data_IF_179994595416
#
_entry.id   IF_179994595416
#
_cell.length_a   1.000
_cell.length_b   1.000
_cell.length_c   1.000
_cell.angle_alpha   90.00
_cell.angle_beta   90.00
_cell.angle_gamma   90.00
#
_symmetry.space_group_name_H-M   'P 1'
#
loop_
_entity.id
_entity.type
_entity.pdbx_description
1 polymer ?
#
# COMPACT_ATOMS: atom_id res chain seq x y z
N UNK A 1 30.95 104.17 -22.15
CA UNK A 1 30.05 104.26 -23.48
C UNK A 1 29.03 102.85 -22.96
N UNK A 2 27.86 103.13 -23.34
CA UNK A 2 26.43 101.79 -22.78
C UNK A 2 26.57 100.74 -23.58
N UNK A 3 26.16 99.64 -22.83
CA UNK A 3 25.02 98.99 -22.70
C UNK A 3 24.99 97.99 -23.95
N UNK A 4 25.13 96.40 -23.42
CA UNK A 4 24.01 95.46 -24.10
C UNK A 4 23.81 94.95 -23.20
N UNK A 5 22.16 94.10 -23.43
CA UNK A 5 21.50 93.37 -22.45
C UNK A 5 21.47 91.70 -23.24
N UNK A 6 20.82 91.52 -22.62
CA UNK A 6 20.25 89.31 -23.04
C UNK A 6 21.19 88.78 -22.14
N UNK A 7 20.74 87.36 -21.97
CA UNK A 7 19.46 86.89 -21.21
C UNK A 7 19.77 85.21 -20.93
N UNK A 8 18.22 84.78 -20.35
CA UNK A 8 18.49 83.91 -20.01
C UNK A 8 19.35 82.44 -19.10
N UNK A 9 18.46 82.30 -18.16
CA UNK A 9 18.33 80.92 -17.45
C UNK A 9 19.39 79.77 -18.25
N UNK A 10 19.81 79.25 -17.31
CA UNK A 10 20.30 77.79 -17.37
C UNK A 10 20.43 77.24 -16.17
N UNK A 11 19.08 76.97 -15.77
CA UNK A 11 18.89 75.82 -14.52
C UNK A 11 19.41 74.48 -15.37
N UNK A 12 20.74 74.08 -14.61
CA UNK A 12 20.83 72.90 -14.98
C UNK A 12 22.34 72.28 -15.18
N UNK A 13 23.21 72.30 -14.66
CA UNK A 13 24.21 71.00 -14.55
C UNK A 13 24.83 70.52 -13.02
N UNK A 14 25.11 69.30 -12.88
CA UNK A 14 25.37 69.04 -11.82
C UNK A 14 26.12 67.99 -12.50
N UNK A 15 28.29 68.60 -12.29
CA UNK A 15 28.61 67.10 -12.27
C UNK A 15 29.81 67.48 -11.37
N UNK A 16 29.93 66.88 -10.48
CA UNK A 16 31.32 66.34 -9.99
C UNK A 16 31.62 67.97 -8.52
N UNK A 17 31.24 68.74 -8.27
CA UNK A 17 31.15 69.59 -7.20
C UNK A 17 30.38 69.75 -6.00
N UNK A 18 31.00 69.78 -4.96
CA UNK A 18 30.20 69.54 -3.71
C UNK A 18 29.30 70.50 -3.63
N UNK A 19 28.14 69.91 -3.31
CA UNK A 19 26.68 70.69 -2.64
C UNK A 19 26.85 71.83 -2.16
N UNK A 20 26.39 72.30 -1.91
CA UNK A 20 26.64 73.80 -0.98
C UNK A 20 25.86 73.64 0.31
N UNK A 21 26.49 74.19 1.69
CA UNK A 21 26.07 73.86 2.45
C UNK A 21 24.60 73.91 3.04
N UNK A 22 23.69 72.98 2.79
CA UNK A 22 21.96 73.57 3.11
C UNK A 22 21.40 72.63 3.20
N UNK A 23 20.12 72.56 3.51
CA UNK A 23 19.62 71.34 3.76
C UNK A 23 18.91 70.95 2.36
N UNK A 24 19.39 69.56 1.93
CA UNK A 24 18.73 69.06 0.91
C UNK A 24 17.36 68.11 1.19
N UNK A 25 16.59 68.23 0.37
CA UNK A 25 15.43 66.95 0.38
C UNK A 25 15.38 66.07 -0.78
N UNK A 26 15.79 64.63 -0.39
CA UNK A 26 15.94 63.71 -1.41
C UNK A 26 14.30 63.23 -1.89
N UNK A 27 13.72 63.24 -2.82
CA UNK A 27 12.75 62.62 -3.53
C UNK A 27 12.54 61.44 -3.20
N UNK A 28 11.29 60.81 -2.08
CA UNK A 28 10.62 59.39 -1.55
C UNK A 28 10.81 58.61 -2.98
N UNK A 29 11.46 58.03 -3.02
CA UNK A 29 11.85 56.64 -4.20
C UNK A 29 10.60 55.61 -3.89
N UNK A 30 9.71 55.05 -4.59
CA UNK A 30 8.82 54.04 -4.17
C UNK A 30 9.57 52.58 -4.17
N UNK A 31 9.78 52.17 -3.06
CA UNK A 31 10.69 50.80 -2.92
C UNK A 31 9.71 49.92 -3.33
N UNK A 32 10.00 49.10 -4.00
CA UNK A 32 9.47 47.71 -5.06
C UNK A 32 8.49 47.17 -3.66
N UNK A 33 7.56 46.87 -4.52
CA UNK A 33 6.02 46.85 -4.52
C UNK A 33 6.28 44.97 -4.16
N UNK A 34 7.17 44.77 -3.11
CA UNK A 34 7.42 43.38 -2.88
C UNK A 34 6.09 42.31 -2.58
N UNK A 35 5.45 42.98 -1.68
CA UNK A 35 4.12 42.52 -1.46
C UNK A 35 2.89 41.79 -2.62
N UNK A 36 2.98 42.63 -3.38
CA UNK A 36 1.97 42.88 -4.53
C UNK A 36 2.74 41.62 -5.55
N UNK A 37 4.00 41.36 -5.44
CA UNK A 37 4.77 40.55 -6.60
C UNK A 37 4.63 39.65 -6.16
N UNK A 38 4.69 38.95 -4.69
CA UNK A 38 4.55 37.83 -3.27
C UNK A 38 3.18 37.61 -3.65
N UNK A 39 2.16 38.49 -3.98
CA UNK A 39 0.63 37.96 -3.76
C UNK A 39 0.46 37.38 -5.19
N UNK A 40 0.70 37.98 -6.07
CA UNK A 40 0.64 37.32 -7.42
C UNK A 40 1.34 35.75 -7.93
N UNK A 41 2.62 35.70 -6.82
CA UNK A 41 3.02 34.40 -6.91
C UNK A 41 2.18 33.67 -6.22
N UNK A 42 2.16 33.61 -5.28
CA UNK A 42 1.20 32.43 -4.72
C UNK A 42 -0.17 32.61 -4.97
N UNK A 43 -0.83 33.19 -5.61
CA UNK A 43 -1.76 32.73 -6.00
C UNK A 43 -1.90 31.84 -7.75
N UNK A 44 -0.87 32.37 -8.25
CA UNK A 44 -0.77 31.79 -9.66
C UNK A 44 -0.20 30.05 -8.81
N UNK A 45 0.40 29.75 -8.04
CA UNK A 45 0.89 28.84 -7.70
C UNK A 45 -0.15 27.90 -6.96
N UNK A 46 -0.91 28.49 -6.32
CA UNK A 46 -2.36 27.88 -5.67
C UNK A 46 -3.31 27.45 -7.38
N UNK A 47 -3.26 28.22 -7.93
CA UNK A 47 -3.85 27.79 -9.18
C UNK A 47 -3.59 27.16 -10.34
N UNK A 48 -1.85 27.02 -10.21
CA UNK A 48 -1.44 26.20 -10.84
C UNK A 48 -1.26 24.86 -10.03
N UNK A 49 -1.59 24.31 -9.09
CA UNK A 49 -1.64 22.99 -8.18
C UNK A 49 -3.22 22.54 -8.18
N UNK A 50 -4.11 23.79 -7.72
CA UNK A 50 -5.52 23.84 -8.00
C UNK A 50 -5.88 23.00 -9.09
N UNK A 51 -5.85 23.63 -10.47
CA UNK A 51 -5.83 22.57 -11.91
C UNK A 51 -4.94 21.01 -11.94
N UNK A 52 -4.13 21.10 -11.79
CA UNK A 52 -3.35 19.84 -11.73
C UNK A 52 -4.03 18.65 -10.88
N UNK A 53 -4.12 19.16 -9.67
CA UNK A 53 -5.01 18.31 -8.89
C UNK A 53 -6.53 17.88 -9.34
N UNK A 54 -7.38 18.64 -10.22
CA UNK A 54 -8.12 18.35 -10.83
C UNK A 54 -8.21 17.11 -12.03
N UNK A 55 -7.18 17.68 -12.55
CA UNK A 55 -6.57 16.95 -13.70
C UNK A 55 -5.93 15.82 -13.69
N UNK A 56 -5.73 15.39 -12.23
CA UNK A 56 -4.80 14.24 -11.97
C UNK A 56 -6.37 13.26 -11.18
N UNK A 57 -7.09 13.82 -11.02
CA UNK A 57 -8.78 13.45 -10.41
C UNK A 57 -9.34 12.85 -11.58
N UNK A 58 -9.42 13.33 -13.09
CA UNK A 58 -9.81 13.05 -14.32
C UNK A 58 -9.10 12.28 -14.43
N UNK A 59 -7.64 12.05 -14.78
CA UNK A 59 -6.91 10.99 -15.81
C UNK A 59 -6.82 9.85 -14.70
N UNK A 60 -7.07 9.75 -13.24
CA UNK A 60 -6.57 8.34 -12.57
C UNK A 60 -7.72 7.28 -12.92
N UNK A 61 -6.92 6.52 -13.68
CA UNK A 61 -8.08 5.22 -14.56
C UNK A 61 -8.60 4.54 -13.33
N UNK A 62 -9.69 4.41 -13.23
CA UNK A 62 -10.58 3.12 -12.58
C UNK A 62 -9.77 2.09 -12.86
N UNK A 63 -8.84 1.46 -11.25
CA UNK A 63 -8.51 0.52 -11.11
C UNK A 63 -9.39 -0.82 -11.88
N UNK A 64 -8.32 -1.26 -12.58
CA UNK A 64 -9.02 -2.49 -13.67
C UNK A 64 -9.29 -3.41 -13.21
N UNK A 65 -10.77 -3.44 -12.29
CA UNK A 65 -11.29 -4.83 -11.78
C UNK A 65 -11.63 -5.82 -13.23
N UNK A 66 -10.99 -6.88 -13.32
CA UNK A 66 -10.86 -7.66 -14.46
C UNK A 66 -11.86 -8.76 -13.43
N UNK A 67 -12.94 -8.07 -13.75
CA UNK A 67 -14.29 -8.97 -13.92
C UNK A 67 -14.45 -9.76 -15.00
N UNK A 68 -14.16 -11.41 -14.84
CA UNK A 68 -14.72 -12.05 -15.53
C UNK A 68 -16.12 -11.62 -16.62
N UNK A 69 -16.21 -11.73 -17.92
CA UNK A 69 -17.13 -11.72 -19.59
C UNK A 69 -18.19 -12.15 -18.47
N UNK A 70 -19.15 -11.80 -19.22
CA UNK A 70 -20.47 -12.64 -18.61
C UNK A 70 -20.65 -14.01 -19.10
N UNK A 71 -19.73 -14.45 -19.79
CA UNK A 71 -19.45 -16.00 -19.98
C UNK A 71 -18.21 -16.39 -19.85
N UNK A 72 -17.71 -16.15 -18.84
CA UNK A 72 -17.00 -16.87 -17.78
C UNK A 72 -17.48 -17.98 -17.25
N UNK A 73 -16.96 -19.49 -18.12
CA UNK A 73 -17.61 -20.55 -18.46
C UNK A 73 -17.64 -20.88 -16.66
N UNK A 74 -18.76 -22.26 -16.95
CA UNK A 74 -19.16 -22.30 -15.41
C UNK A 74 -18.43 -23.31 -15.23
N UNK A 75 -18.07 -23.18 -13.53
CA UNK A 75 -17.43 -24.18 -12.63
C UNK A 75 -17.85 -25.68 -12.64
N UNK A 76 -16.63 -26.26 -13.39
CA UNK A 76 -17.12 -27.65 -13.54
C UNK A 76 -18.07 -27.99 -12.86
N UNK A 77 -18.87 -28.60 -13.27
CA UNK A 77 -20.19 -29.33 -12.44
C UNK A 77 -19.89 -30.67 -11.94
N UNK A 78 -18.63 -30.98 -11.87
CA UNK A 78 -18.30 -32.00 -11.01
C UNK A 78 -18.50 -32.07 -9.40
N UNK A 79 -19.05 -32.94 -8.88
CA UNK A 79 -19.27 -32.70 -7.25
C UNK A 79 -17.86 -32.53 -6.91
N UNK A 80 -17.31 -31.65 -5.82
CA UNK A 80 -16.11 -30.96 -5.59
C UNK A 80 -15.65 -32.15 -4.69
N UNK A 81 -14.26 -32.74 -5.05
CA UNK A 81 -13.69 -33.46 -4.57
C UNK A 81 -12.87 -33.13 -3.16
N UNK A 82 -13.37 -32.59 -2.29
CA UNK A 82 -12.42 -32.39 -1.14
C UNK A 82 -11.87 -33.84 -0.30
N UNK A 83 -10.50 -33.12 -1.63
CA UNK A 83 -9.03 -34.09 -1.05
C UNK A 83 -8.38 -33.74 0.80
N UNK A 84 -8.65 -32.63 0.63
CA UNK A 84 -8.11 -31.98 2.02
C UNK A 84 -9.29 -32.48 3.32
N UNK A 85 -8.62 -32.04 4.40
CA UNK A 85 -9.83 -32.25 5.12
C UNK A 85 -10.07 -30.68 5.82
N UNK A 86 -11.47 -30.33 6.10
CA UNK A 86 -12.42 -29.04 6.69
C UNK A 86 -12.50 -28.71 7.45
N UNK A 87 -12.13 -27.03 8.05
CA UNK A 87 -12.26 -26.37 9.14
C UNK A 87 -13.74 -25.64 9.64
N UNK A 88 -14.57 -25.87 10.37
CA UNK A 88 -15.64 -25.28 10.23
C UNK A 88 -15.60 -24.09 11.39
N UNK A 89 -16.03 -23.08 11.38
CA UNK A 89 -15.56 -22.24 12.44
C UNK A 89 -16.69 -22.48 13.67
N UNK A 90 -16.57 -22.77 14.72
CA UNK A 90 -17.58 -23.10 15.27
C UNK A 90 -18.82 -22.47 15.86
N UNK A 91 -19.12 -21.02 15.34
CA UNK A 91 -20.21 -20.12 15.07
C UNK A 91 -20.76 -21.15 13.44
N UNK A 92 -20.41 -21.41 12.45
CA UNK A 92 -20.52 -21.53 11.68
C UNK A 92 -20.43 -20.38 10.57
N UNK A 93 -19.58 -19.49 11.05
CA UNK A 93 -19.13 -18.53 10.41
C UNK A 93 -18.64 -18.35 8.64
N UNK A 94 -17.51 -19.15 8.84
CA UNK A 94 -16.61 -19.29 7.97
C UNK A 94 -16.15 -20.95 7.82
N UNK A 95 -15.99 -21.74 6.66
CA UNK A 95 -15.20 -22.95 6.57
C UNK A 95 -13.58 -22.40 5.92
N UNK A 96 -12.64 -23.46 5.79
CA UNK A 96 -11.70 -23.26 5.03
C UNK A 96 -10.93 -24.49 4.89
N UNK A 97 -10.51 -25.81 4.06
CA UNK A 97 -10.10 -26.31 4.07
C UNK A 97 -8.57 -26.30 4.34
N UNK A 98 -7.88 -27.20 5.01
CA UNK A 98 -6.07 -27.41 5.33
C UNK A 98 -5.74 -28.91 5.48
N UNK A 99 -4.45 -28.72 5.37
CA UNK A 99 -3.31 -29.39 5.56
C UNK A 99 -3.75 -31.09 5.48
N UNK A 100 -4.16 -32.31 5.28
CA UNK A 100 -4.17 -33.41 5.67
C UNK A 100 -3.45 -33.88 7.14
N UNK A 101 -3.73 -34.39 7.94
CA UNK A 101 -2.95 -35.40 9.03
C UNK A 101 -1.68 -36.28 8.68
N UNK A 102 -0.55 -35.80 8.69
CA UNK A 102 0.20 -37.03 8.21
C UNK A 102 1.26 -36.36 6.93
N UNK A 103 1.02 -35.18 6.73
CA UNK A 103 1.65 -33.90 5.63
C UNK A 103 2.98 -33.46 6.38
N UNK A 104 3.31 -32.43 5.66
CA UNK A 104 4.88 -31.90 6.11
C UNK A 104 4.20 -30.94 7.10
N UNK A 105 2.94 -31.32 7.84
CA UNK A 105 2.51 -29.71 8.93
C UNK A 105 1.95 -30.59 9.76
N UNK A 106 2.90 -29.41 11.24
CA UNK A 106 1.70 -29.68 12.21
C UNK A 106 0.59 -28.99 12.48
N UNK A 107 -0.37 -29.36 12.58
CA UNK A 107 -1.85 -28.56 12.06
C UNK A 107 -2.07 -28.54 13.52
N UNK A 108 -2.43 -27.44 14.23
CA UNK A 108 -3.33 -26.62 15.06
C UNK A 108 -4.68 -26.03 15.04
N UNK A 109 -5.78 -26.57 15.68
CA UNK A 109 -7.24 -25.97 15.57
C UNK A 109 -7.28 -24.58 16.26
N UNK A 110 -7.36 -23.66 15.87
CA UNK A 110 -7.51 -22.37 16.70
C UNK A 110 -9.28 -21.91 16.75
N UNK A 111 -10.03 -21.20 17.69
CA UNK A 111 -11.14 -21.01 17.69
C UNK A 111 -11.84 -20.13 16.62
N UNK A 112 -10.81 -19.84 15.78
CA UNK A 112 -11.15 -18.59 14.60
C UNK A 112 -10.55 -19.40 13.40
N UNK A 113 -10.19 -20.37 13.21
CA UNK A 113 -8.95 -20.70 12.06
C UNK A 113 -8.22 -22.12 12.43
N UNK A 114 -6.87 -22.56 11.12
CA UNK A 114 -6.37 -22.77 11.73
C UNK A 114 -4.72 -22.58 11.64
N UNK A 115 -4.14 -22.90 12.34
CA UNK A 115 -2.39 -22.32 12.26
C UNK A 115 -1.81 -24.07 11.79
N UNK A 116 -1.09 -24.02 10.81
CA UNK A 116 -0.26 -25.27 9.93
C UNK A 116 0.91 -24.60 9.99
N UNK A 117 2.53 -25.73 10.53
CA UNK A 117 3.62 -25.01 10.99
C UNK A 117 4.38 -25.94 9.45
N UNK A 118 4.85 -25.87 8.87
CA UNK A 118 5.73 -26.51 7.74
C UNK A 118 6.82 -26.90 8.57
N UNK A 119 7.11 -28.27 8.14
CA UNK A 119 8.22 -29.35 8.66
C UNK A 119 9.64 -29.90 8.23
N UNK A 120 9.37 -29.15 7.07
CA UNK A 120 9.99 -29.25 5.90
C UNK A 120 10.80 -27.93 5.54
N UNK A 121 11.88 -28.30 4.28
CA UNK A 121 11.98 -26.82 3.78
C UNK A 121 12.81 -26.07 4.49
N UNK A 122 12.04 -24.51 4.30
CA UNK A 122 12.94 -23.39 5.24
C UNK A 122 11.90 -23.13 6.44
N UNK A 123 10.31 -24.25 6.59
CA UNK A 123 9.79 -24.24 7.39
C UNK A 123 8.85 -22.78 7.37
N UNK A 124 8.13 -22.29 8.52
CA UNK A 124 7.12 -21.34 8.28
C UNK A 124 6.09 -21.62 9.10
N UNK A 125 4.75 -20.47 9.28
CA UNK A 125 3.80 -20.88 9.48
C UNK A 125 2.80 -20.44 8.31
N UNK A 126 1.69 -21.56 8.23
CA UNK A 126 0.81 -20.66 7.82
C UNK A 126 -0.78 -20.57 8.95
N UNK A 127 -1.35 -19.41 8.48
CA UNK A 127 -2.61 -18.96 9.16
C UNK A 127 -3.86 -18.93 8.31
N UNK A 128 -4.53 -19.66 8.77
CA UNK A 128 -6.38 -19.44 7.67
C UNK A 128 -6.81 -19.60 9.18
N UNK A 129 -8.08 -18.45 8.82
CA UNK A 129 -8.52 -17.79 9.99
C UNK A 129 -9.31 -16.67 10.15
N UNK A 130 -10.58 -16.40 10.76
CA UNK A 130 -11.06 -15.24 10.70
C UNK A 130 -11.16 -14.18 11.92
N UNK A 131 -12.02 -13.27 10.95
CA UNK A 131 -11.90 -12.15 12.77
C UNK A 131 -13.15 -10.87 11.98
N UNK A 132 -13.36 -10.39 13.06
CA UNK A 132 -14.76 -9.65 12.97
C UNK A 132 -14.02 -8.19 12.03
N UNK A 133 -14.57 -7.82 11.02
CA UNK A 133 -14.47 -6.70 10.60
C UNK A 133 -14.82 -5.22 11.13
N UNK A 134 -15.63 -5.50 11.64
CA UNK A 134 -15.94 -4.30 13.01
C UNK A 134 -15.92 -2.91 11.80
N UNK A 135 -16.57 -2.99 10.24
CA UNK A 135 -16.73 -1.89 9.58
C UNK A 135 -15.07 -1.36 8.83
N UNK A 136 -14.37 -1.85 9.17
CA UNK A 136 -13.10 -2.16 8.47
C UNK A 136 -12.81 -2.80 6.56
N UNK A 137 -12.56 -1.82 6.36
CA UNK A 137 -11.94 -2.53 4.66
C UNK A 137 -10.67 -3.87 4.60
N UNK A 138 -10.67 -4.83 3.51
CA UNK A 138 -9.43 -5.61 3.65
C UNK A 138 -7.98 -5.30 3.89
N UNK A 139 -7.95 -3.66 3.73
CA UNK A 139 -6.72 -3.08 3.94
C UNK A 139 -6.38 -2.88 4.99
N UNK A 140 -7.28 -2.15 5.93
CA UNK A 140 -7.23 -1.91 7.25
C UNK A 140 -7.21 -3.00 7.73
N UNK A 141 -7.55 -4.21 7.45
CA UNK A 141 -7.75 -5.19 8.78
C UNK A 141 -6.26 -5.66 8.23
N UNK A 142 -5.72 -5.78 7.23
CA UNK A 142 -4.57 -6.08 7.23
C UNK A 142 -3.47 -5.60 7.70
N UNK A 143 -3.58 -3.56 6.94
CA UNK A 143 -2.53 -3.28 8.29
C UNK A 143 -2.44 -3.02 9.40
N UNK A 144 -3.65 -3.67 10.16
CA UNK A 144 -3.51 -3.63 11.62
C UNK A 144 -3.71 -5.22 12.21
N UNK A 145 -4.00 -6.25 11.34
CA UNK A 145 -2.85 -7.22 11.43
C UNK A 145 -1.46 -7.53 11.56
N UNK A 146 -0.94 -7.15 10.83
CA UNK A 146 0.42 -6.74 10.60
C UNK A 146 1.20 -6.06 11.48
N UNK A 147 0.97 -4.66 11.72
CA UNK A 147 1.22 -3.58 13.12
C UNK A 147 1.04 -4.24 14.32
N UNK A 148 -0.22 -5.50 14.33
CA UNK A 148 0.17 -5.78 15.62
C UNK A 148 0.93 -7.42 15.99
N UNK A 149 1.10 -7.92 14.59
CA UNK A 149 1.90 -9.41 15.18
C UNK A 149 3.60 -8.98 14.11
N UNK A 150 3.62 -7.91 13.22
CA UNK A 150 4.95 -7.98 13.17
C UNK A 150 5.56 -5.89 13.18
N UNK A 151 5.46 -5.47 14.74
CA UNK A 151 5.47 -4.34 14.58
C UNK A 151 6.33 -3.57 13.37
N UNK A 152 7.63 -4.00 13.39
CA UNK A 152 8.62 -3.22 12.45
C UNK A 152 8.46 -3.92 10.93
N UNK A 153 7.67 -4.71 10.09
CA UNK A 153 7.70 -4.92 8.95
C UNK A 153 6.68 -3.65 8.17
N UNK A 154 8.06 -4.03 6.89
CA UNK A 154 7.45 -2.93 5.99
C UNK A 154 7.08 -3.67 4.84
N UNK A 155 6.14 -3.07 4.05
CA UNK A 155 5.43 -3.62 2.96
C UNK A 155 6.45 -3.79 1.81
N UNK A 156 6.94 -5.02 1.29
CA UNK A 156 7.66 -4.96 -0.28
C UNK A 156 6.95 -4.66 -0.98
N UNK A 157 5.58 -5.78 -1.14
CA UNK A 157 4.69 -5.44 -2.53
C UNK A 157 3.31 -5.46 -2.32
N UNK A 158 2.17 -5.05 -3.02
CA UNK A 158 0.87 -5.22 -3.02
C UNK A 158 0.50 -6.52 -4.12
N UNK A 159 -0.02 -7.34 -3.84
CA UNK A 159 -0.64 -7.82 -4.83
C UNK A 159 -2.05 -7.68 -5.33
N UNK A 160 -1.52 -7.38 -6.88
CA UNK A 160 -2.27 -6.96 -7.46
C UNK A 160 -3.78 -8.13 -7.62
N UNK A 161 -5.37 -7.94 -7.74
CA UNK A 161 -6.19 -8.16 -7.81
C UNK A 161 -6.27 -9.60 -6.91
N UNK A 162 -5.80 -9.49 -5.28
CA UNK A 162 -6.23 -10.26 -4.56
C UNK A 162 -7.77 -10.86 -4.33
N UNK A 163 -7.67 -12.18 -4.21
CA UNK A 163 -9.01 -12.84 -3.95
C UNK A 163 -8.55 -13.78 -2.84
N UNK A 164 -9.30 -13.60 -2.13
CA UNK A 164 -9.44 -15.00 -0.99
C UNK A 164 -11.06 -14.90 -1.00
N UNK A 165 -11.29 -16.87 -1.07
CA UNK A 165 -12.70 -17.44 -1.18
C UNK A 165 -13.39 -16.97 -2.57
N UNK A 166 -13.09 -16.68 -3.56
CA UNK A 166 -13.70 -15.75 -4.72
C UNK A 166 -14.39 -14.67 -4.42
N UNK A 167 -14.01 -13.97 -2.94
CA UNK A 167 -14.49 -12.77 -3.26
C UNK A 167 -12.91 -11.86 -2.66
N UNK A 168 -13.01 -10.25 -3.90
CA UNK A 168 -12.14 -9.64 -4.09
C UNK A 168 -11.98 -9.10 -2.59
N UNK A 169 -10.73 -8.96 -2.47
CA UNK A 169 -9.92 -8.41 -1.15
C UNK A 169 -8.27 -7.32 -1.65
N UNK A 170 -7.53 -7.39 -0.55
CA UNK A 170 -6.47 -7.11 -0.34
C UNK A 170 -5.36 -8.06 -0.17
N UNK A 171 -4.36 -8.11 -0.86
CA UNK A 171 -2.84 -8.83 -0.63
C UNK A 171 -1.72 -7.70 -0.48
N UNK A 172 -0.76 -8.55 0.09
CA UNK A 172 0.83 -7.62 0.03
C UNK A 172 1.76 -8.73 0.96
N UNK A 173 2.79 -8.41 0.42
CA UNK A 173 3.95 -8.81 0.51
C UNK A 173 4.78 -8.40 1.39
N UNK A 174 5.03 -8.39 3.11
CA UNK A 174 5.90 -7.69 3.91
C UNK A 174 7.40 -8.31 4.14
N UNK A 175 8.53 -7.69 4.52
CA UNK A 175 9.57 -8.05 5.15
C UNK A 175 9.49 -7.31 6.51
N UNK A 176 10.25 -8.62 7.28
CA UNK A 176 10.42 -7.97 8.93
C UNK A 176 11.73 -8.53 9.50
N UNK A 177 12.54 -7.71 10.45
CA UNK A 177 13.37 -8.38 10.52
C UNK A 177 13.47 -8.19 12.63
N UNK A 178 12.95 -9.60 13.10
CA UNK A 178 12.68 -9.31 14.04
C UNK A 178 13.79 -8.91 15.19
N UNK A 179 13.49 -7.98 16.22
CA UNK A 179 14.50 -7.81 17.14
C UNK A 179 14.32 -7.81 18.51
N UNK A 180 15.26 -8.24 19.30
CA UNK A 180 15.22 -8.85 20.62
C UNK A 180 14.60 -10.44 20.99
N UNK A 181 14.80 -11.28 19.74
CA UNK A 181 14.02 -12.38 19.78
C UNK A 181 14.98 -13.49 19.56
N UNK A 182 14.91 -14.58 19.38
CA UNK A 182 15.96 -15.90 19.03
C UNK A 182 16.07 -15.95 18.00
N UNK A 183 15.15 -15.55 16.86
CA UNK A 183 15.37 -14.96 15.38
C UNK A 183 16.13 -13.91 14.70
N UNK A 184 16.78 -13.11 15.56
CA UNK A 184 17.28 -11.32 15.81
C UNK A 184 18.11 -11.70 14.77
N UNK A 185 18.04 -10.86 13.46
CA UNK A 185 18.39 -11.18 12.16
C UNK A 185 18.13 -11.56 11.32
N UNK A 186 17.08 -12.55 11.47
CA UNK A 186 16.60 -13.32 10.09
C UNK A 186 15.79 -12.36 9.26
N UNK A 187 15.63 -12.23 7.87
CA UNK A 187 15.11 -11.63 7.16
C UNK A 187 13.88 -12.91 7.08
N UNK A 188 12.75 -12.35 8.22
CA UNK A 188 11.38 -12.98 7.60
C UNK A 188 10.64 -12.53 6.12
N UNK A 189 10.02 -12.88 5.55
CA UNK A 189 9.06 -12.54 4.64
C UNK A 189 7.46 -13.27 5.39
N UNK A 190 6.59 -11.95 5.05
CA UNK A 190 5.24 -12.28 5.08
C UNK A 190 4.58 -12.05 3.82
N UNK A 191 3.44 -12.80 3.95
CA UNK A 191 2.20 -12.98 3.03
C UNK A 191 0.99 -12.88 3.40
N UNK A 192 0.07 -12.01 3.35
CA UNK A 192 -0.69 -11.76 3.99
C UNK A 192 -2.01 -11.07 2.67
N UNK A 193 -3.31 -12.28 2.94
CA UNK A 193 -4.04 -12.44 1.67
C UNK A 193 -5.56 -12.08 2.80
N UNK A 194 -6.38 -11.03 2.54
CA UNK A 194 -7.69 -10.69 3.45
C UNK A 194 -8.89 -10.27 2.31
N UNK A 195 -9.78 -10.60 2.88
CA UNK A 195 -11.22 -10.20 1.85
C UNK A 195 -11.91 -10.20 3.12
N UNK A 196 -12.72 -9.36 2.69
CA UNK A 196 -14.24 -8.75 3.72
C UNK A 196 -15.84 -8.91 3.34
N UNK A 197 -16.52 -9.43 3.65
CA UNK A 197 -17.78 -10.09 3.22
C UNK A 197 -18.55 -9.84 4.42
N UNK A 198 -19.82 -9.44 4.21
CA UNK A 198 -21.01 -9.38 5.68
C UNK A 198 -20.40 -8.99 7.09
N UNK A 199 -19.55 -8.04 6.84
CA UNK A 199 -18.82 -7.69 8.37
C UNK A 199 -17.97 -8.70 8.54
N UNK A 200 -17.44 -9.51 8.55
CA UNK A 200 -16.47 -10.73 8.83
C UNK A 200 -15.45 -10.50 7.69
N UNK A 201 -13.57 -10.47 7.98
CA UNK A 201 -12.44 -10.88 7.83
C UNK A 201 -12.33 -12.22 7.44
N UNK A 202 -11.61 -12.74 6.33
CA UNK A 202 -11.24 -13.89 6.51
C UNK A 202 -9.36 -13.26 5.65
N UNK A 203 -8.79 -14.43 6.38
CA UNK A 203 -7.30 -13.45 6.46
C UNK A 203 -6.29 -15.06 6.16
N UNK A 204 -5.69 -15.47 4.87
CA UNK A 204 -4.81 -16.45 4.67
C UNK A 204 -3.49 -15.45 5.40
N UNK A 205 -2.53 -15.75 6.24
CA UNK A 205 -1.47 -15.29 6.09
C UNK A 205 -0.27 -16.79 6.19
N UNK A 206 0.92 -16.38 5.62
CA UNK A 206 2.04 -17.23 5.56
C UNK A 206 3.64 -16.24 6.05
N UNK A 207 3.91 -16.83 6.86
CA UNK A 207 5.10 -15.79 7.57
C UNK A 207 6.46 -16.94 7.43
N UNK A 208 7.53 -16.76 7.70
CA UNK A 208 8.75 -17.77 7.19
C UNK A 208 10.12 -17.14 6.78
N UNK A 209 10.78 -17.71 6.33
CA UNK A 209 12.51 -17.25 6.17
C UNK A 209 12.41 -16.74 4.60
N UNK A 210 12.98 -15.49 4.45
CA UNK A 210 12.93 -15.16 2.98
C UNK A 210 14.11 -15.92 2.50
N UNK A 211 13.49 -16.55 1.17
CA UNK A 211 14.04 -17.51 0.07
C UNK A 211 14.35 -16.94 -1.33
N UNK A 212 15.18 -16.64 -1.88
CA UNK A 212 15.39 -16.06 -2.68
C UNK A 212 15.71 -17.32 -3.73
N UNK A 213 14.41 -17.66 -4.29
CA UNK A 213 14.82 -18.84 -5.56
C UNK A 213 15.30 -18.85 -6.85
N UNK A 214 16.28 -19.80 -6.96
CA UNK A 214 17.28 -20.03 -8.23
C UNK A 214 17.25 -21.07 -8.67
N UNK A 215 18.30 -20.99 -9.85
CA UNK A 215 18.28 -22.67 -10.29
C UNK A 215 18.62 -23.90 -9.88
N UNK A 216 19.08 -23.52 -8.77
CA UNK A 216 19.56 -25.29 -7.87
C UNK A 216 18.43 -25.28 -7.15
N UNK A 217 17.30 -24.70 -6.91
CA UNK A 217 16.32 -25.01 -5.53
C UNK A 217 15.53 -26.27 -6.33
N UNK A 218 15.87 -26.79 -7.16
CA UNK A 218 15.28 -28.03 -7.66
C UNK A 218 14.19 -28.26 -8.36
N UNK A 219 13.33 -29.43 -8.74
CA UNK A 219 12.29 -28.83 -9.82
C UNK A 219 10.96 -28.40 -9.04
N UNK A 220 10.85 -27.62 -9.26
CA UNK A 220 9.20 -26.84 -8.94
C UNK A 220 8.93 -25.38 -9.85
N UNK A 221 8.17 -25.13 -9.76
CA UNK A 221 7.78 -23.26 -9.89
C UNK A 221 7.89 -23.24 -8.30
N UNK A 222 8.73 -21.63 -8.32
CA UNK A 222 9.37 -20.92 -7.33
C UNK A 222 8.41 -19.68 -6.93
N UNK A 223 8.48 -19.65 -5.57
CA UNK A 223 7.21 -18.85 -5.09
C UNK A 223 8.09 -17.64 -5.66
N UNK A 224 6.54 -17.06 -6.10
CA UNK A 224 6.78 -15.12 -6.51
C UNK A 224 7.02 -14.40 -5.35
N UNK A 225 6.73 -14.73 -3.86
CA UNK A 225 7.20 -13.69 -3.14
C UNK A 225 8.19 -14.46 -2.77
N UNK A 226 9.32 -15.30 -2.72
CA UNK A 226 10.67 -15.97 -2.00
C UNK A 226 10.50 -16.13 -1.24
N UNK A 227 9.16 -17.32 -0.46
CA UNK A 227 8.68 -17.79 0.80
C UNK A 227 8.38 -18.88 0.44
N UNK A 228 8.99 -19.78 0.91
CA UNK A 228 8.92 -21.07 0.47
C UNK A 228 7.41 -21.80 1.26
N UNK A 229 6.67 -21.61 1.87
CA UNK A 229 5.62 -21.67 2.45
C UNK A 229 4.21 -21.33 2.21
N UNK A 230 4.98 -20.33 1.50
CA UNK A 230 3.84 -19.56 0.38
C UNK A 230 3.62 -20.58 -1.31
N UNK A 231 4.33 -21.33 -1.83
CA UNK A 231 4.11 -22.53 -2.61
C UNK A 231 2.73 -22.98 -2.86
N UNK A 232 2.49 -23.18 -1.13
CA UNK A 232 1.61 -24.61 -0.52
C UNK A 232 0.31 -23.52 -0.54
N UNK A 233 0.22 -22.37 0.16
CA UNK A 233 -0.49 -21.05 0.28
C UNK A 233 -1.96 -21.28 -0.55
N UNK A 234 -1.12 -20.97 -1.44
CA UNK A 234 -2.07 -20.77 -2.68
C UNK A 234 -3.66 -21.95 -2.85
N UNK A 235 -3.15 -23.36 -2.62
CA UNK A 235 -4.09 -24.57 -2.26
C UNK A 235 -5.15 -24.26 -1.52
N UNK A 236 -5.07 -22.89 -0.61
CA UNK A 236 -6.07 -23.44 0.66
C UNK A 236 -6.79 -21.57 0.43
N UNK A 237 -6.09 -20.88 -0.36
CA UNK A 237 -6.88 -19.32 -0.35
C UNK A 237 -8.07 -19.63 -1.05
N UNK A 238 -8.51 -20.62 -2.00
CA UNK A 238 -9.58 -20.31 -2.88
C UNK A 238 -10.70 -21.28 -1.90
N UNK A 239 -10.78 -22.20 -0.90
CA UNK A 239 -11.19 -23.03 -0.43
C UNK A 239 -11.71 -22.41 0.75
N UNK A 240 -11.54 -21.04 1.57
CA UNK A 240 -12.43 -20.05 2.41
C UNK A 240 -14.08 -20.08 2.10
N UNK A 241 -15.04 -20.45 2.52
CA UNK A 241 -16.53 -20.03 2.55
C UNK A 241 -16.71 -19.44 3.29
N UNK A 242 -17.36 -18.16 3.10
CA UNK A 242 -18.52 -17.68 3.98
C UNK A 242 -19.55 -18.36 4.40
N UNK A 243 -20.35 -17.83 5.63
CA UNK A 243 -21.50 -18.79 5.62
C UNK A 243 -22.85 -18.13 4.35
N UNK A 244 -23.75 -19.48 3.84
CA UNK A 244 -24.13 -19.49 2.70
C UNK A 244 -23.65 -19.18 0.88
N UNK A 245 -22.47 -19.06 1.15
CA UNK A 245 -21.80 -19.54 -0.03
C UNK A 245 -22.21 -20.96 -0.55
N UNK A 246 -22.18 -21.42 -1.85
CA UNK A 246 -22.39 -22.28 -2.93
C UNK A 246 -21.16 -23.28 -2.52
N UNK A 247 -21.55 -24.77 -2.41
CA UNK A 247 -20.33 -25.77 -2.26
C UNK A 247 -19.44 -25.83 -3.19
N UNK A 248 -18.07 -26.03 -3.11
CA UNK A 248 -17.11 -26.05 -4.01
C UNK A 248 -15.85 -27.47 -3.24
#
# INVERSE_FOLDING_TARGET
MTDTAADREDAGSFAGYAVPAGSYRARNERGPGYFLTLGIWVVVLVTAMMALSVVATRITPAPIKYRCPPDCGRPPTGLPVATNPRYFAPDGSFSVSYPAPGTAYDVTMEPNGVRAELTVGDGGTLRLFSEPAQGRDARQVAADLLAKMFPDAVTAYELPNAILGYEPGYGEVADDWPKGTSADSEHLRIIIVVAVKNDLALVAGAVGPFHQFGPDDGPGPPSPANLDIAKDMGKYVNSFMWRGDPPR
#
